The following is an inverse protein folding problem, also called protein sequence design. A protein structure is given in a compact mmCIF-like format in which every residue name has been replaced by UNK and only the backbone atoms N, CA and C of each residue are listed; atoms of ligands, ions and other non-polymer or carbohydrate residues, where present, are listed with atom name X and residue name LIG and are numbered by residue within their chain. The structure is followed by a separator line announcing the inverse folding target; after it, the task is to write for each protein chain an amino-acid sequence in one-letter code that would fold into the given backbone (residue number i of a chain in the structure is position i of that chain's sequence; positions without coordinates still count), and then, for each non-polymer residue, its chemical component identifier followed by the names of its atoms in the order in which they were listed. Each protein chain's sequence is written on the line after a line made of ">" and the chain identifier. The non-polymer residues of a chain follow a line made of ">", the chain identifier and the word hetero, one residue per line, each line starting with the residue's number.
data_IF_744750346935
#
_entry.id   IF_744750346935
#
_cell.length_a   1.000
_cell.length_b   1.000
_cell.length_c   1.000
_cell.angle_alpha   90.00
_cell.angle_beta   90.00
_cell.angle_gamma   90.00
#
_symmetry.space_group_name_H-M   'P 1'
#
loop_
_entity.id
_entity.type
_entity.pdbx_description
1 polymer ?
#
# COMPACT_ATOMS: atom_id res chain seq x y z
N UNK A 1 13.98 2.22 4.04
CA UNK A 1 13.14 1.83 4.11
C UNK A 1 12.82 0.22 3.12
N UNK A 2 12.25 -0.42 4.10
CA UNK A 2 12.58 -1.95 3.53
C UNK A 2 11.76 -1.50 2.15
N UNK A 3 11.96 -2.08 0.86
CA UNK A 3 11.53 -2.40 -0.03
C UNK A 3 10.41 -3.25 0.12
N UNK A 4 9.56 -3.82 0.35
CA UNK A 4 8.88 -5.26 0.22
C UNK A 4 8.24 -5.22 -1.25
N UNK A 5 9.03 -6.06 -1.65
CA UNK A 5 9.15 -6.79 -3.18
C UNK A 5 7.82 -7.35 -3.23
N UNK A 6 7.09 -7.85 -2.38
CA UNK A 6 6.46 -9.37 -2.72
C UNK A 6 4.92 -8.13 -3.09
N UNK A 7 5.00 -6.97 -3.43
CA UNK A 7 4.11 -5.99 -3.22
C UNK A 7 3.82 -5.12 -4.68
N UNK A 8 4.97 -5.61 -5.45
CA UNK A 8 5.69 -5.12 -7.03
C UNK A 8 3.95 -5.35 -7.99
N UNK A 9 3.69 -4.36 -8.64
CA UNK A 9 2.58 -4.60 -9.43
C UNK A 9 3.40 -5.18 -10.59
N UNK A 10 4.66 -5.43 -11.13
CA UNK A 10 5.02 -6.36 -11.42
C UNK A 10 5.11 -7.95 -11.91
N UNK A 11 5.33 -7.93 -10.22
CA UNK A 11 4.86 -9.76 -10.02
C UNK A 11 3.94 -9.98 -10.04
N UNK A 12 2.68 -9.21 -9.52
CA UNK A 12 1.28 -9.70 -9.51
C UNK A 12 0.87 -9.78 -10.83
N UNK A 13 1.06 -8.72 -12.10
CA UNK A 13 0.24 -8.80 -13.23
C UNK A 13 0.87 -9.58 -14.04
N UNK A 14 2.33 -9.56 -13.99
CA UNK A 14 2.95 -10.78 -15.08
C UNK A 14 3.05 -11.96 -15.10
N UNK A 15 2.94 -12.47 -13.65
CA UNK A 15 3.60 -13.92 -13.32
C UNK A 15 2.43 -14.90 -12.61
N UNK A 16 1.19 -14.35 -12.54
CA UNK A 16 0.01 -14.97 -11.95
C UNK A 16 -0.89 -15.05 -12.81
N UNK A 17 -1.19 -14.19 -13.40
CA UNK A 17 -3.10 -14.13 -14.59
C UNK A 17 -3.75 -13.71 -13.47
N UNK A 18 -3.33 -12.82 -12.21
CA UNK A 18 -4.69 -12.69 -11.57
C UNK A 18 -5.76 -11.06 -12.43
N UNK A 19 -6.65 -11.05 -12.47
CA UNK A 19 -7.37 -10.05 -12.72
C UNK A 19 -7.63 -9.13 -11.90
N UNK A 20 -7.27 -7.66 -12.48
CA UNK A 20 -7.47 -6.25 -11.82
C UNK A 20 -7.94 -6.20 -10.95
N UNK A 21 -9.15 -6.94 -10.21
CA UNK A 21 -10.31 -7.00 -9.03
C UNK A 21 -9.05 -7.84 -7.93
N UNK A 22 -8.52 -8.91 -8.95
CA UNK A 22 -8.03 -9.56 -7.63
C UNK A 22 -6.37 -9.00 -6.80
N UNK A 23 -6.05 -8.02 -7.82
CA UNK A 23 -4.96 -6.77 -7.42
C UNK A 23 -5.81 -5.59 -6.47
N UNK A 24 -6.86 -5.74 -6.45
CA UNK A 24 -7.68 -4.67 -5.52
C UNK A 24 -7.62 -5.14 -4.28
N UNK A 25 -8.43 -6.49 -4.37
CA UNK A 25 -8.34 -7.18 -3.46
C UNK A 25 -7.64 -7.87 -2.37
N UNK A 26 -6.63 -8.32 -2.96
CA UNK A 26 -5.25 -8.23 -2.19
C UNK A 26 -4.37 -7.47 -1.61
N UNK A 27 -4.50 -5.64 -2.02
CA UNK A 27 -4.17 -4.52 -1.28
C UNK A 27 -5.02 -4.05 -0.29
N UNK A 28 -6.05 -4.21 -0.42
CA UNK A 28 -7.33 -4.16 0.91
C UNK A 28 -6.98 -5.14 1.87
N UNK A 29 -7.06 -6.30 1.63
CA UNK A 29 -6.76 -7.37 2.40
C UNK A 29 -5.20 -7.13 3.10
N UNK A 30 -4.39 -6.91 2.88
CA UNK A 30 -2.95 -6.30 3.29
C UNK A 30 -2.94 -5.37 4.10
N UNK A 31 -3.93 -4.05 3.63
CA UNK A 31 -3.86 -2.83 4.36
C UNK A 31 -4.88 -3.41 5.76
N UNK A 32 -5.55 -4.39 5.55
CA UNK A 32 -6.27 -4.93 7.05
C UNK A 32 -5.38 -5.36 8.06
N UNK A 33 -4.96 -6.25 7.07
CA UNK A 33 -4.02 -6.97 8.34
C UNK A 33 -2.87 -6.72 8.67
N UNK A 34 -2.16 -5.22 7.90
CA UNK A 34 -1.22 -4.53 8.49
C UNK A 34 -1.94 -3.47 9.63
N UNK A 35 -3.05 -3.42 9.65
CA UNK A 35 -3.87 -2.46 11.00
C UNK A 35 -3.81 -3.14 11.88
N UNK A 36 -4.57 -4.47 11.71
CA UNK A 36 -4.62 -5.53 12.89
C UNK A 36 -3.13 -6.01 13.70
N UNK A 37 -2.15 -5.96 12.67
CA UNK A 37 -0.86 -6.73 13.09
C UNK A 37 -0.25 -4.92 13.94
N UNK A 38 -0.25 -3.87 13.49
CA UNK A 38 0.15 -3.06 14.05
C UNK A 38 -0.24 -2.49 15.28
N UNK A 39 -1.53 -3.38 15.84
CA UNK A 39 -2.34 -2.72 16.89
C UNK A 39 -1.49 -3.97 18.10
N UNK A 40 -1.41 -4.88 17.88
CA UNK A 40 -0.53 -5.64 18.82
C UNK A 40 1.37 -5.49 19.07
N UNK A 41 1.70 -5.22 17.45
CA UNK A 41 3.15 -5.28 17.68
C UNK A 41 4.12 -4.05 17.21
N UNK A 42 3.17 -2.54 16.93
CA UNK A 42 3.69 -1.74 16.37
C UNK A 42 3.54 -1.02 15.06
N UNK A 43 3.28 0.36 14.77
CA UNK A 43 3.30 0.80 13.36
C UNK A 43 4.06 -0.17 12.46
N UNK A 44 3.07 -0.71 11.51
CA UNK A 44 3.65 -0.64 10.03
C UNK A 44 3.76 -0.05 8.51
N UNK A 45 3.83 -0.09 7.84
CA UNK A 45 4.41 0.72 6.56
C UNK A 45 3.79 -0.16 5.37
N UNK A 46 2.76 0.04 4.92
CA UNK A 46 2.29 -0.61 3.59
C UNK A 46 2.73 0.57 2.40
N UNK A 47 3.58 -0.20 1.38
CA UNK A 47 4.17 0.53 0.47
C UNK A 47 3.72 0.07 -0.85
N UNK A 48 2.68 1.12 -1.86
CA UNK A 48 2.62 0.56 -2.85
C UNK A 48 3.82 0.86 -4.32
N UNK A 49 3.49 -0.16 -4.83
CA UNK A 49 4.35 -0.17 -6.11
C UNK A 49 3.63 0.49 -7.85
N UNK A 50 3.40 2.04 -7.54
CA UNK A 50 2.44 2.20 -8.79
C UNK A 50 3.25 2.78 -10.17
N UNK A 51 3.52 1.80 -11.56
CA UNK A 51 3.41 1.93 -12.67
C UNK A 51 2.35 2.72 -13.61
N UNK A 52 2.55 4.04 -14.04
CA UNK A 52 1.29 5.02 -14.43
C UNK A 52 1.02 4.42 -16.14
N UNK A 53 2.48 3.28 -16.68
CA UNK A 53 1.94 2.63 -17.95
C UNK A 53 1.23 1.65 -17.61
N UNK A 54 1.14 0.87 -16.85
CA UNK A 54 0.05 0.06 -16.02
C UNK A 54 -1.19 0.12 -15.89
N UNK A 55 -1.30 1.24 -14.51
CA UNK A 55 -2.03 1.73 -14.23
C UNK A 55 -2.60 2.39 -14.47
N UNK A 56 -2.48 3.40 -15.26
CA UNK A 56 -2.51 4.62 -15.71
C UNK A 56 -3.62 4.19 -17.07
N UNK A 57 -3.60 3.33 -17.33
CA UNK A 57 -4.77 2.99 -18.64
C UNK A 57 -6.10 2.93 -17.86
N UNK A 58 -7.16 3.50 -18.81
CA UNK A 58 -8.47 4.01 -18.97
C UNK A 58 -9.33 2.89 -17.91
N UNK A 59 -9.37 1.90 -18.28
CA UNK A 59 -9.54 0.65 -17.86
C UNK A 59 -8.81 0.05 -16.33
N UNK A 60 -8.03 0.80 -16.01
CA UNK A 60 -7.70 0.05 -14.79
C UNK A 60 -7.25 1.40 -13.63
N UNK A 61 -7.34 2.87 -14.44
CA UNK A 61 -7.17 4.26 -13.20
C UNK A 61 -8.36 3.52 -12.03
N UNK A 62 -9.38 3.23 -12.60
CA UNK A 62 -10.77 3.15 -11.52
C UNK A 62 -10.35 2.63 -10.55
N UNK A 63 -9.56 1.24 -10.87
CA UNK A 63 -9.30 0.02 -10.02
C UNK A 63 -8.36 0.86 -8.68
N UNK A 64 -7.85 1.74 -9.28
CA UNK A 64 -6.55 2.84 -8.41
C UNK A 64 -7.19 3.60 -7.69
N UNK A 65 -7.92 4.41 -8.44
CA UNK A 65 -8.84 4.79 -7.25
C UNK A 65 -9.70 4.63 -6.20
N UNK A 66 -10.50 3.15 -6.98
CA UNK A 66 -10.70 2.40 -5.13
C UNK A 66 -10.12 1.90 -4.00
N UNK A 67 -8.71 1.40 -4.64
CA UNK A 67 -7.55 1.20 -3.91
C UNK A 67 -7.35 2.07 -2.41
N UNK A 68 -7.12 3.19 -3.27
CA UNK A 68 -7.18 4.62 -2.94
C UNK A 68 -7.42 5.06 -1.96
N UNK A 69 -9.32 4.96 -2.12
CA UNK A 69 -10.76 5.07 -1.60
C UNK A 69 -10.73 4.86 -0.04
N UNK A 70 -10.15 3.20 -0.69
CA UNK A 70 -10.36 1.80 0.37
C UNK A 70 -9.49 2.41 1.70
N UNK A 71 -8.28 2.41 1.03
CA UNK A 71 -7.25 2.75 1.87
C UNK A 71 -7.37 3.99 2.82
N UNK A 72 -7.65 5.25 2.32
CA UNK A 72 -7.95 6.26 3.30
C UNK A 72 -9.22 6.68 4.00
N UNK A 73 -9.65 5.75 3.67
CA UNK A 73 -11.38 5.51 4.46
C UNK A 73 -10.79 5.25 6.10
N UNK A 74 -9.76 4.40 6.04
CA UNK A 74 -9.38 3.58 7.45
C UNK A 74 -9.10 5.39 8.58
N UNK A 75 -9.08 5.20 9.30
CA UNK A 75 -8.73 5.94 10.15
C UNK A 75 -7.26 5.81 10.96
N UNK A 76 -7.00 4.68 10.99
CA UNK A 76 -6.04 3.84 11.41
C UNK A 76 -4.47 4.49 10.28
N UNK A 77 -4.77 4.95 9.16
CA UNK A 77 -3.84 4.69 8.47
C UNK A 77 -3.46 6.02 8.48
N UNK A 78 -2.23 6.31 8.29
CA UNK A 78 -2.03 7.51 7.82
C UNK A 78 -0.67 7.79 6.94
N UNK A 79 -1.52 8.55 5.55
CA UNK A 79 -1.03 9.29 4.80
C UNK A 79 0.31 9.77 4.71
N UNK A 80 1.26 9.66 4.63
CA UNK A 80 2.72 10.35 4.98
C UNK A 80 3.61 10.12 3.27
N UNK A 81 4.47 11.15 3.34
CA UNK A 81 5.20 11.44 2.83
C UNK A 81 6.49 10.26 2.82
N UNK A 82 7.49 9.96 2.25
CA UNK A 82 8.62 9.41 2.83
C UNK A 82 9.31 10.41 3.63
N UNK A 83 9.60 11.82 3.25
CA UNK A 83 10.08 13.01 4.33
C UNK A 83 9.24 12.74 5.01
N UNK A 84 7.84 12.56 5.55
CA UNK A 84 7.44 12.80 6.68
C UNK A 84 7.74 11.44 8.17
N UNK A 85 7.80 10.22 6.99
CA UNK A 85 8.09 9.15 7.75
C UNK A 85 9.44 9.26 8.18
N UNK A 86 10.32 9.22 7.34
CA UNK A 86 11.60 9.70 8.30
C UNK A 86 11.92 11.01 9.64
N UNK A 87 11.02 11.82 9.44
CA UNK A 87 10.72 13.19 10.52
C UNK A 87 10.16 12.16 11.62
N UNK A 88 9.47 11.39 11.59
CA UNK A 88 8.41 10.63 12.82
C UNK A 88 9.59 9.94 13.57
N UNK A 89 10.34 8.68 12.75
CA UNK A 89 11.38 7.73 12.73
C UNK A 89 12.75 8.78 13.93
N UNK A 90 12.70 9.92 13.44
CA UNK A 90 13.70 10.66 14.24
C UNK A 90 13.41 10.97 15.11
N UNK A 91 12.10 11.48 15.30
CA UNK A 91 11.54 12.00 16.79
C UNK A 91 11.51 10.94 17.32
N UNK A 92 10.91 9.52 16.94
CA UNK A 92 10.48 8.64 17.71
C UNK A 92 11.90 7.60 18.25
N UNK A 93 13.10 7.82 18.22
CA UNK A 93 14.18 7.60 18.64
C UNK A 93 15.15 8.50 19.14
N UNK A 94 14.70 9.87 19.57
CA UNK A 94 15.03 10.78 20.36
C UNK A 94 14.59 10.88 21.72
N UNK A 95 13.37 10.24 22.15
CA UNK A 95 12.51 10.54 23.27
C UNK A 95 12.85 8.93 23.80
#
# INVERSE_FOLDING_TARGET
>A
MPLSQELEDSFIIMNNKHTEDSYVEQICDACDFLIEEATEQGGRILSLNIHPWMLGQPHRIGKLEKILEYITSKNEVWCASASEILNEYRQSRNS
#
